data_IF_084998500780
#
_entry.id   IF_084998500780
#
_cell.length_a   1.000
_cell.length_b   1.000
_cell.length_c   1.000
_cell.angle_alpha   90.00
_cell.angle_beta   90.00
_cell.angle_gamma   90.00
#
_symmetry.space_group_name_H-M   'P 1'
#
loop_
_entity.id
_entity.type
_entity.pdbx_description
1 polymer ?
#
# COMPACT_ATOMS: atom_id res chain seq x y z
N UNK A 1 12.85 -17.46 -2.32
CA UNK A 1 11.43 -17.30 -2.71
C UNK A 1 11.10 -15.51 -2.14
N UNK A 2 10.72 -15.05 -2.97
CA UNK A 2 9.94 -13.23 -2.58
C UNK A 2 8.87 -13.90 -3.61
N UNK A 3 7.90 -13.93 -2.25
CA UNK A 3 6.00 -13.25 -2.37
C UNK A 3 5.92 -11.62 -2.48
N UNK A 4 6.32 -10.81 -3.42
CA UNK A 4 5.88 -9.69 -3.42
C UNK A 4 4.24 -9.67 -4.43
N UNK A 5 3.28 -10.46 -3.86
CA UNK A 5 2.08 -9.87 -4.40
C UNK A 5 1.46 -8.56 -4.10
N UNK A 6 1.24 -7.38 -4.61
CA UNK A 6 0.95 -6.28 -4.58
C UNK A 6 -0.63 -6.18 -5.12
N UNK A 7 -1.43 -6.58 -3.61
CA UNK A 7 -2.83 -6.54 -4.29
C UNK A 7 -3.24 -5.35 -5.14
N UNK A 8 -3.51 -5.42 -5.97
CA UNK A 8 -4.14 -3.79 -6.71
C UNK A 8 -5.34 -3.01 -5.73
N UNK A 9 -5.07 -1.97 -5.55
CA UNK A 9 -5.68 -1.02 -4.73
C UNK A 9 -6.89 -1.50 -4.51
N UNK A 10 -6.94 -1.72 -3.04
CA UNK A 10 -8.19 -1.71 -2.33
C UNK A 10 -8.49 -0.59 -2.23
N UNK A 11 -10.19 -0.42 -2.75
CA UNK A 11 -10.44 1.44 -3.30
C UNK A 11 -11.05 1.33 -1.61
N UNK A 12 -10.89 1.28 -0.53
CA UNK A 12 -11.99 1.17 0.63
C UNK A 12 -11.09 0.61 1.83
N UNK A 13 -11.65 1.16 2.93
CA UNK A 13 -11.26 0.70 4.07
C UNK A 13 -10.68 -0.98 4.62
N UNK A 14 -10.34 -1.55 5.34
CA UNK A 14 -9.97 -3.04 5.30
C UNK A 14 -11.10 -3.16 6.16
N UNK A 15 -12.67 -4.47 5.62
CA UNK A 15 -12.75 -5.45 6.16
C UNK A 15 -12.39 -5.87 7.29
N UNK A 16 -13.01 -5.78 8.61
CA UNK A 16 -12.44 -6.84 9.59
C UNK A 16 -12.63 -8.16 9.21
N UNK A 17 -13.40 -8.72 8.58
CA UNK A 17 -13.97 -10.34 8.40
C UNK A 17 -12.88 -10.80 7.52
N UNK A 18 -12.22 -9.27 6.72
CA UNK A 18 -11.29 -10.19 5.67
C UNK A 18 -9.68 -9.44 5.94
N UNK A 19 -8.75 -9.59 6.93
CA UNK A 19 -7.78 -9.22 7.29
C UNK A 19 -6.68 -8.63 6.25
N UNK A 20 -6.85 -9.77 5.11
CA UNK A 20 -6.02 -9.65 3.82
C UNK A 20 -6.77 -8.59 3.10
N UNK A 21 -7.72 -7.58 3.11
CA UNK A 21 -7.94 -6.37 2.83
C UNK A 21 -7.77 -5.26 3.40
N UNK A 22 -7.33 -5.19 4.41
CA UNK A 22 -6.19 -4.37 4.87
C UNK A 22 -5.18 -3.40 4.05
N UNK A 23 -4.94 -2.08 4.06
CA UNK A 23 -4.01 -1.41 3.28
C UNK A 23 -2.49 -2.28 3.33
N UNK A 24 -2.13 -2.39 2.52
CA UNK A 24 -0.54 -2.82 2.89
C UNK A 24 0.27 -2.04 2.25
N UNK A 25 0.96 -0.56 2.74
CA UNK A 25 1.42 0.42 2.28
C UNK A 25 3.04 0.63 2.91
N UNK A 26 3.46 -0.77 3.64
CA UNK A 26 5.06 -0.53 4.07
C UNK A 26 5.70 -0.50 3.11
N UNK A 27 5.76 -0.44 1.97
CA UNK A 27 6.98 -0.34 0.98
C UNK A 27 6.79 1.54 0.38
N UNK A 28 5.55 2.02 0.41
CA UNK A 28 5.24 3.48 -0.43
C UNK A 28 5.34 4.04 1.22
N UNK A 29 6.61 4.48 1.36
CA UNK A 29 7.06 5.79 2.34
C UNK A 29 5.79 6.57 2.34
N UNK A 30 5.50 7.31 0.47
CA UNK A 30 4.60 8.58 0.90
C UNK A 30 2.98 8.01 0.95
N UNK A 31 2.71 7.00 0.68
CA UNK A 31 1.32 6.04 1.15
C UNK A 31 1.23 6.33 2.61
N UNK A 32 2.29 5.18 3.03
CA UNK A 32 2.41 5.13 4.39
C UNK A 32 2.16 6.97 5.29
N UNK A 33 3.24 7.25 4.72
CA UNK A 33 3.13 8.92 5.62
C UNK A 33 1.54 9.46 5.96
N UNK A 34 0.75 9.33 4.76
CA UNK A 34 -0.48 10.06 3.95
C UNK A 34 -1.87 9.17 5.31
N UNK A 35 -1.32 7.82 4.86
CA UNK A 35 -2.14 7.13 5.45
C UNK A 35 -2.17 7.15 7.29
N UNK A 36 -0.78 7.77 8.13
CA UNK A 36 -0.76 8.12 9.21
C UNK A 36 -1.15 9.96 9.87
N UNK A 37 -1.19 10.42 8.66
CA UNK A 37 -2.16 11.57 8.87
C UNK A 37 -1.02 13.08 9.10
N UNK A 38 0.16 12.50 8.01
CA UNK A 38 1.25 13.21 7.77
C UNK A 38 1.05 14.51 6.39
N UNK A 39 1.40 15.39 6.82
CA UNK A 39 1.82 16.38 5.56
C UNK A 39 3.23 16.43 4.96
N UNK A 40 4.25 15.71 5.46
CA UNK A 40 5.64 15.29 5.29
C UNK A 40 6.03 14.05 5.65
N UNK A 41 6.76 13.56 5.03
CA UNK A 41 7.58 12.28 5.20
C UNK A 41 8.18 12.06 6.43
N UNK A 42 9.11 13.45 6.37
CA UNK A 42 10.27 13.52 7.19
C UNK A 42 9.64 13.61 8.83
N UNK A 43 8.28 14.00 8.71
CA UNK A 43 7.89 13.77 10.23
C UNK A 43 7.14 12.55 10.27
N UNK A 44 6.76 11.76 9.51
CA UNK A 44 6.87 9.58 9.94
C UNK A 44 8.11 9.31 9.86
N UNK A 45 9.20 9.98 9.77
CA UNK A 45 10.70 9.42 9.70
C UNK A 45 11.40 10.06 11.65
N UNK A 46 10.88 11.09 11.59
CA UNK A 46 10.93 11.86 13.09
C UNK A 46 10.34 11.02 14.02
N UNK A 47 8.92 10.63 13.87
CA UNK A 47 7.79 9.81 14.57
C UNK A 47 8.71 8.34 15.08
N UNK A 48 9.17 7.56 14.00
CA UNK A 48 9.01 6.63 13.80
C UNK A 48 10.99 6.32 14.69
N UNK A 49 11.78 7.31 14.45
CA UNK A 49 13.01 7.48 15.01
C UNK A 49 12.80 8.07 16.61
N UNK A 50 11.56 8.41 17.01
CA UNK A 50 11.90 9.51 18.41
C UNK A 50 11.84 8.36 19.62
N UNK A 51 11.88 9.07 20.47
CA UNK A 51 11.63 8.49 22.04
C UNK A 51 10.36 7.11 22.17
N UNK A 52 9.11 7.82 21.75
CA UNK A 52 8.27 7.16 21.46
C UNK A 52 7.62 6.07 20.81
N UNK A 53 8.50 5.96 19.35
CA UNK A 53 8.05 4.52 18.88
C UNK A 53 9.68 3.74 18.61
N UNK A 54 10.55 4.31 19.10
CA UNK A 54 11.70 3.25 18.40
C UNK A 54 11.89 2.24 19.70
N UNK A 55 11.99 2.77 20.76
CA UNK A 55 11.89 1.77 22.04
C UNK A 55 11.21 0.50 21.72
N UNK A 56 9.66 0.42 21.35
CA UNK A 56 8.76 -0.31 20.97
C UNK A 56 8.84 -1.28 19.71
N UNK A 57 9.63 -0.45 18.92
CA UNK A 57 10.25 -1.36 17.95
C UNK A 57 11.38 -2.36 18.20
N UNK A 58 12.69 -1.68 18.56
CA UNK A 58 13.80 -2.37 19.63
C UNK A 58 13.52 -3.64 20.04
N UNK A 59 12.29 -3.54 21.64
CA UNK A 59 12.23 -4.37 22.36
C UNK A 59 11.79 -5.94 21.52
N UNK A 60 10.53 -5.42 20.34
CA UNK A 60 9.49 -5.59 20.05
C UNK A 60 9.88 -6.97 18.11
N UNK A 61 10.87 -6.09 17.83
CA UNK A 61 11.28 -6.68 16.55
C UNK A 61 11.38 -7.95 16.42
N UNK A 62 12.12 -9.10 17.06
CA UNK A 62 12.45 -10.41 17.25
C UNK A 62 10.98 -10.82 16.91
N UNK A 63 10.14 -10.50 17.92
CA UNK A 63 8.76 -11.00 18.07
C UNK A 63 7.86 -10.80 17.07
N UNK A 64 8.21 -9.91 16.20
CA UNK A 64 7.58 -9.17 14.95
C UNK A 64 7.98 -9.89 13.43
N UNK A 65 9.12 -9.93 13.23
CA UNK A 65 9.80 -10.16 12.20
C UNK A 65 8.95 -11.39 11.77
N UNK A 66 8.93 -11.10 10.53
CA UNK A 66 7.80 -12.03 9.62
C UNK A 66 6.36 -12.39 10.11
N UNK A 67 5.91 -11.85 10.93
CA UNK A 67 5.02 -12.12 11.61
C UNK A 67 3.56 -11.54 10.33
N UNK A 68 2.41 -12.13 10.27
CA UNK A 68 1.49 -11.45 9.70
C UNK A 68 0.30 -11.27 10.57
N UNK A 69 -0.39 -9.81 9.43
CA UNK A 69 -1.29 -9.03 11.02
C UNK A 69 -2.74 -10.55 11.08
N UNK A 70 -2.82 -11.33 10.24
CA UNK A 70 -4.11 -12.27 9.76
C UNK A 70 -4.71 -12.64 11.29
N UNK A 71 -4.07 -13.55 12.31
CA UNK A 71 -4.30 -14.16 13.52
C UNK A 71 -4.78 -12.60 14.49
N UNK A 72 -3.56 -11.88 15.17
CA UNK A 72 -3.76 -11.01 15.94
C UNK A 72 -5.06 -10.08 15.25
N UNK A 73 -5.16 -9.97 13.84
CA UNK A 73 -6.78 -9.24 13.80
C UNK A 73 -8.21 -9.97 14.37
N UNK A 74 -7.47 -10.92 13.88
CA UNK A 74 -8.92 -12.35 14.27
C UNK A 74 -9.42 -12.04 15.81
N UNK A 75 -8.11 -12.12 16.66
CA UNK A 75 -8.00 -12.33 18.12
C UNK A 75 -8.87 -10.70 18.50
N UNK A 76 -8.20 -9.61 17.69
CA UNK A 76 -8.70 -8.28 18.19
C UNK A 76 -10.36 -8.12 17.90
N UNK A 77 -11.03 -9.00 16.64
CA UNK A 77 -11.96 -8.89 16.37
C UNK A 77 -12.84 -9.52 17.29
N UNK A 78 -12.46 -10.30 17.88
CA UNK A 78 -13.52 -11.67 18.39
C UNK A 78 -13.23 -11.45 19.83
N UNK A 79 -12.79 -10.55 20.43
CA UNK A 79 -12.45 -10.45 21.70
C UNK A 79 -12.69 -9.16 22.03
N UNK A 80 -13.62 -9.01 23.23
CA UNK A 80 -13.54 -7.78 24.14
C UNK A 80 -11.73 -7.06 24.96
N UNK A 81 -11.35 -6.29 23.83
CA UNK A 81 -10.03 -5.31 23.94
C UNK A 81 -9.55 -4.90 25.25
N UNK A 82 -10.35 -4.67 26.50
CA UNK A 82 -10.38 -4.18 27.64
C UNK A 82 -10.31 -5.79 28.63
N UNK A 83 -11.16 -6.49 28.28
CA UNK A 83 -11.30 -7.50 29.15
C UNK A 83 -10.01 -8.40 28.66
N UNK A 84 -9.59 -8.56 27.91
CA UNK A 84 -8.58 -9.62 27.19
C UNK A 84 -7.05 -9.04 26.67
N UNK A 85 -7.11 -7.70 27.09
CA UNK A 85 -5.74 -6.59 26.98
C UNK A 85 -5.81 -5.74 27.80
N UNK A 86 -6.01 -5.86 29.26
CA UNK A 86 -6.11 -4.68 30.25
C UNK A 86 -4.81 -4.26 30.53
N UNK A 87 -5.18 -2.80 30.80
CA UNK A 87 -3.61 -1.90 31.09
C UNK A 87 -3.28 -2.24 31.89
N UNK A 88 -1.78 -2.22 31.96
CA UNK A 88 -0.37 -2.71 32.48
C UNK A 88 -0.33 -4.29 32.90
N UNK A 89 -1.12 -5.48 31.94
CA UNK A 89 -1.40 -6.71 32.26
C UNK A 89 0.44 -7.03 31.79
N UNK A 90 0.89 -8.03 32.42
CA UNK A 90 2.24 -8.76 32.29
C UNK A 90 2.21 -9.69 31.01
N UNK A 91 2.54 -9.45 29.38
CA UNK A 91 2.20 -10.18 28.31
C UNK A 91 2.89 -11.65 28.49
N UNK A 92 4.20 -11.45 29.27
CA UNK A 92 4.73 -12.61 29.65
C UNK A 92 4.30 -13.79 29.93
N UNK A 93 3.85 -13.31 31.34
CA UNK A 93 3.55 -14.06 32.35
C UNK A 93 2.28 -14.73 31.33
N UNK A 94 0.88 -13.62 30.85
CA UNK A 94 -0.52 -14.28 30.70
C UNK A 94 -0.10 -14.75 29.45
N UNK A 95 0.80 -14.85 28.53
CA UNK A 95 0.72 -15.61 27.53
C UNK A 95 2.04 -15.91 26.97
N UNK A 96 2.81 -17.25 27.73
CA UNK A 96 4.12 -17.59 28.00
C UNK A 96 4.58 -17.79 26.49
N UNK A 97 5.74 -17.67 25.64
CA UNK A 97 6.08 -17.92 24.29
C UNK A 97 7.48 -19.15 24.80
N UNK A 98 7.10 -20.03 24.89
CA UNK A 98 8.18 -21.32 25.79
C UNK A 98 8.61 -21.91 24.19
N UNK A 99 9.53 -22.79 24.18
CA UNK A 99 10.07 -23.66 23.22
C UNK A 99 10.16 -24.70 23.69
N UNK A 100 9.82 -26.21 23.15
CA UNK A 100 10.30 -27.49 23.39
C UNK A 100 11.62 -27.87 23.86
N UNK A 101 12.02 -28.83 23.96
CA UNK A 101 13.21 -29.28 24.41
C UNK A 101 13.86 -29.45 23.29
N UNK A 102 13.52 -29.53 21.47
CA UNK A 102 13.85 -29.34 20.74
C UNK A 102 14.06 -28.20 19.88
N UNK A 103 13.75 -26.86 20.85
CA UNK A 103 14.02 -25.59 20.59
C UNK A 103 12.94 -24.86 19.53
N UNK A 104 11.69 -25.76 19.40
CA UNK A 104 10.63 -25.54 18.89
C UNK A 104 9.55 -24.59 19.44
N UNK A 105 8.81 -23.91 19.06
CA UNK A 105 7.78 -23.30 19.19
C UNK A 105 6.34 -24.68 19.81
N UNK A 106 5.85 -24.88 21.00
CA UNK A 106 4.36 -25.37 20.98
C UNK A 106 3.32 -24.60 19.98
N UNK A 107 1.95 -25.55 19.79
CA UNK A 107 0.90 -24.46 19.09
C UNK A 107 0.24 -23.54 20.63
N UNK A 108 0.44 -24.32 21.48
CA UNK A 108 0.09 -23.22 22.51
C UNK A 108 1.19 -21.72 22.30
N UNK A 109 2.65 -22.07 22.22
CA UNK A 109 3.24 -21.14 21.99
C UNK A 109 3.31 -20.01 21.48
N UNK A 110 2.72 -20.75 20.00
CA UNK A 110 2.94 -19.82 18.71
C UNK A 110 1.59 -18.96 18.48
N UNK A 111 0.57 -19.63 19.76
CA UNK A 111 -0.86 -18.81 19.80
C UNK A 111 -0.37 -18.01 21.07
N UNK A 112 0.30 -17.94 21.86
CA UNK A 112 1.04 -17.07 22.61
C UNK A 112 1.04 -15.89 22.09
N UNK A 113 2.38 -15.93 20.86
CA UNK A 113 2.89 -14.85 20.35
C UNK A 113 2.03 -14.29 19.69
N UNK A 114 0.84 -14.66 19.33
CA UNK A 114 -0.09 -13.50 18.30
C UNK A 114 -1.09 -12.97 19.12
N UNK A 115 -1.26 -13.22 20.87
CA UNK A 115 -1.85 -12.61 21.65
C UNK A 115 -0.71 -11.68 22.12
N UNK A 116 0.39 -11.65 22.27
CA UNK A 116 1.49 -11.07 23.01
C UNK A 116 1.49 -9.70 21.77
N UNK A 117 1.21 -10.13 20.09
CA UNK A 117 1.47 -9.13 19.08
C UNK A 117 -0.02 -8.04 19.05
N UNK A 118 -1.28 -8.60 19.82
CA UNK A 118 -2.03 -8.30 19.57
C UNK A 118 -2.37 -7.19 20.70
N UNK A 119 -1.53 -7.69 22.10
CA UNK A 119 -1.61 -7.32 22.64
C UNK A 119 -0.67 -6.13 23.16
N UNK A 120 0.44 -6.09 22.28
CA UNK A 120 1.57 -4.86 21.83
C UNK A 120 0.80 -3.54 21.16
N UNK A 121 0.10 -4.20 20.04
CA UNK A 121 -0.45 -3.12 19.30
C UNK A 121 -1.71 -2.32 19.76
N UNK A 122 -2.26 -3.44 21.30
CA UNK A 122 -3.40 -2.51 21.93
C UNK A 122 -2.45 -1.59 22.90
N UNK A 123 -0.98 -1.96 23.16
CA UNK A 123 -0.83 -0.83 24.19
C UNK A 123 0.24 0.38 23.61
N UNK A 124 0.46 0.58 22.29
CA UNK A 124 0.83 1.30 21.67
C UNK A 124 -0.17 2.48 21.06
N UNK A 125 -1.43 2.03 20.73
CA UNK A 125 -2.37 2.69 20.29
C UNK A 125 -3.50 3.44 21.69
N UNK A 126 -3.10 2.30 22.74
CA UNK A 126 -3.42 3.65 24.43
C UNK A 126 -2.45 4.54 24.49
N UNK A 127 -1.02 4.15 23.90
CA UNK A 127 -0.19 4.99 24.30
C UNK A 127 0.04 6.16 23.39
N UNK A 128 -0.42 5.81 22.02
CA UNK A 128 -0.29 7.04 21.22
C UNK A 128 -1.49 8.24 21.27
N UNK A 129 -2.45 7.64 21.34
CA UNK A 129 -4.22 8.33 22.31
C UNK A 129 -3.66 9.08 23.57
N UNK A 130 -3.09 8.55 24.45
CA UNK A 130 -2.41 9.60 25.80
C UNK A 130 -1.75 10.67 25.39
N UNK A 131 -0.59 10.23 24.34
CA UNK A 131 0.04 11.35 23.82
C UNK A 131 -0.83 12.13 22.85
N UNK A 132 -1.51 11.50 22.19
CA UNK A 132 -2.35 12.72 21.82
C UNK A 132 -3.54 13.76 22.87
N UNK A 133 -3.89 13.35 23.76
CA UNK A 133 -4.64 13.83 24.80
C UNK A 133 -3.69 14.30 25.43
N UNK A 134 -2.39 14.69 25.84
CA UNK A 134 -1.59 15.44 26.38
C UNK A 134 -1.25 16.18 25.08
N UNK A 135 -1.33 16.17 24.09
CA UNK A 135 -0.47 17.13 23.41
C UNK A 135 -1.64 16.83 22.37
N UNK A 136 -2.62 18.13 22.11
CA UNK A 136 -3.79 18.37 21.93
C UNK A 136 -3.48 18.99 20.31
N UNK A 137 -2.84 19.82 20.06
CA UNK A 137 -2.31 20.66 18.77
C UNK A 137 -1.40 19.28 17.75
N UNK A 138 -1.13 17.88 18.26
CA UNK A 138 -0.91 16.78 17.60
C UNK A 138 1.21 16.78 17.60
N UNK A 139 1.37 17.48 18.36
CA UNK A 139 3.14 17.63 18.25
C UNK A 139 3.73 17.65 19.85
N UNK A 140 4.58 16.39 19.85
CA UNK A 140 4.72 16.01 21.06
C UNK A 140 6.24 16.40 21.64
N UNK A 141 6.54 17.17 22.58
CA UNK A 141 8.36 17.70 22.57
C UNK A 141 9.77 16.43 22.47
N UNK A 142 10.55 16.55 22.16
CA UNK A 142 11.97 15.92 21.71
C UNK A 142 12.09 15.62 23.01
N UNK A 143 12.80 14.17 23.12
CA UNK A 143 13.31 14.21 24.96
C UNK A 143 14.62 13.26 23.73
N UNK A 144 15.65 14.36 24.03
CA UNK A 144 16.88 14.21 23.40
C UNK A 144 17.46 12.90 23.94
N UNK A 145 17.70 13.15 25.34
CA UNK A 145 18.86 11.98 26.03
C UNK A 145 17.96 10.63 26.09
N UNK A 146 16.72 10.68 26.04
CA UNK A 146 15.93 8.97 25.46
C UNK A 146 16.25 8.96 23.95
N UNK A 147 16.46 9.49 23.10
CA UNK A 147 16.60 9.42 21.63
C UNK A 147 18.09 9.22 21.52
N UNK A 148 18.97 9.76 22.42
CA UNK A 148 20.31 9.24 21.92
C UNK A 148 20.75 7.96 22.59
N UNK A 149 20.17 7.91 23.94
CA UNK A 149 20.09 5.75 23.90
C UNK A 149 19.76 5.08 23.63
N UNK A 150 18.01 5.44 23.12
CA UNK A 150 17.69 4.68 21.88
C UNK A 150 18.69 4.55 21.07
N UNK A 151 19.10 5.05 19.83
CA UNK A 151 20.29 5.21 19.05
C UNK A 151 21.12 4.41 19.06
N UNK A 152 21.31 4.52 20.35
CA UNK A 152 23.08 3.56 21.02
C UNK A 152 23.04 1.99 21.11
N UNK A 153 21.41 2.03 21.61
CA UNK A 153 20.87 0.84 21.70
C UNK A 153 20.63 -0.02 20.19
N UNK A 154 19.74 0.86 19.60
CA UNK A 154 19.73 0.57 17.90
C UNK A 154 20.97 0.09 17.06
N UNK A 155 21.98 1.16 17.27
CA UNK A 155 22.94 0.74 16.62
C UNK A 155 24.07 -0.28 16.97
N UNK A 156 24.00 -0.38 18.09
CA UNK A 156 24.69 -1.47 18.51
C UNK A 156 23.72 -3.38 18.29
N UNK A 157 22.13 -2.91 17.85
CA UNK A 157 20.98 -4.38 17.97
C UNK A 157 21.15 -4.93 16.53
N UNK A 158 21.86 -3.17 14.95
CA UNK A 158 21.65 -3.78 14.05
C UNK A 158 23.17 -3.63 13.60
N UNK A 159 23.94 -3.14 14.22
CA UNK A 159 25.36 -2.72 13.77
C UNK A 159 25.25 -1.58 12.81
N UNK A 160 24.21 -0.41 12.64
CA UNK A 160 23.67 0.56 11.90
C UNK A 160 23.87 1.82 12.68
N UNK A 161 24.89 3.33 12.64
CA UNK A 161 24.76 4.05 12.89
C UNK A 161 23.10 5.03 12.57
N UNK A 162 22.30 4.44 13.36
CA UNK A 162 21.13 6.00 13.48
C UNK A 162 21.08 7.54 13.44
N UNK A 163 20.26 8.07 12.36
CA UNK A 163 20.08 9.12 12.30
C UNK A 163 18.99 9.90 13.87
N UNK A 164 19.66 10.90 14.21
CA UNK A 164 18.53 11.41 15.11
C UNK A 164 17.81 12.63 14.77
N UNK A 165 16.86 12.71 14.80
CA UNK A 165 15.79 13.35 14.63
C UNK A 165 16.68 15.11 14.92
N UNK A 166 16.01 16.10 14.09
CA UNK A 166 16.84 17.57 14.50
C UNK A 166 15.60 18.20 14.67
N UNK A 167 14.78 17.74 14.65
CA UNK A 167 13.57 18.83 15.30
C UNK A 167 13.47 18.61 16.57
N UNK A 168 12.61 20.02 17.15
CA UNK A 168 12.60 20.11 18.74
C UNK A 168 10.91 19.56 19.20
N UNK A 169 10.39 19.35 17.77
CA UNK A 169 8.47 18.67 18.03
C UNK A 169 8.29 17.62 17.45
N UNK A 170 7.72 16.63 17.79
CA UNK A 170 7.61 15.13 16.95
C UNK A 170 6.41 15.53 17.34
N UNK A 171 6.06 15.12 15.32
CA UNK A 171 4.36 15.26 14.94
C UNK A 171 3.65 13.91 15.40
N UNK A 172 3.16 13.72 15.71
CA UNK A 172 1.83 12.38 16.97
C UNK A 172 1.22 12.26 15.68
N UNK A 173 1.12 10.22 15.29
CA UNK A 173 0.02 9.96 13.85
C UNK A 173 -0.93 10.39 14.24
N UNK A 174 -2.15 10.20 13.17
CA UNK A 174 -3.28 10.39 13.66
C UNK A 174 -3.80 8.62 13.35
N UNK A 175 -4.05 8.29 14.46
CA UNK A 175 -5.02 6.72 14.12
C UNK A 175 -6.56 7.08 14.39
N UNK A 176 -7.12 6.72 14.04
CA UNK A 176 -8.26 6.67 12.63
C UNK A 176 -9.16 8.18 12.98
N UNK A 177 -9.63 8.58 11.61
CA UNK A 177 -10.37 10.22 12.11
C UNK A 177 -11.76 9.59 10.70
N UNK A 178 -11.66 8.99 9.95
CA UNK A 178 -12.81 8.53 9.08
C UNK A 178 -13.90 7.62 9.69
N UNK A 179 -14.87 8.17 9.43
CA UNK A 179 -16.12 7.21 10.05
C UNK A 179 -16.45 5.91 9.31
N UNK A 180 -15.84 5.50 8.60
CA UNK A 180 -15.94 4.48 7.69
C UNK A 180 -15.08 3.95 7.80
N UNK A 181 -14.02 3.72 8.54
CA UNK A 181 -12.50 2.99 8.80
C UNK A 181 -13.22 2.39 10.26
N UNK A 182 -13.04 0.63 10.06
CA UNK A 182 -13.20 0.14 11.40
C UNK A 182 -12.09 0.33 12.43
N UNK A 183 -12.43 -0.01 14.09
CA UNK A 183 -11.50 -0.53 14.85
C UNK A 183 -10.00 -1.00 14.66
N UNK A 184 -10.14 -1.58 13.50
CA UNK A 184 -8.78 -2.66 13.15
C UNK A 184 -8.00 -1.49 12.36
N UNK A 185 -8.50 -0.67 11.67
CA UNK A 185 -7.52 0.38 11.01
C UNK A 185 -6.44 1.08 11.99
N UNK A 186 -6.78 1.38 13.13
CA UNK A 186 -5.58 1.66 14.36
C UNK A 186 -4.29 0.25 14.26
N UNK A 187 -4.86 -1.03 14.57
CA UNK A 187 -3.79 -1.56 14.31
C UNK A 187 -3.61 -1.85 13.09
N UNK A 188 -3.66 -1.73 11.76
CA UNK A 188 -3.18 -1.96 10.58
C UNK A 188 -2.54 -0.71 10.38
N UNK A 189 -2.52 0.63 11.06
CA UNK A 189 -1.51 1.62 10.91
C UNK A 189 -0.15 1.50 12.11
N UNK A 190 -0.80 0.97 12.90
CA UNK A 190 0.50 0.05 13.41
C UNK A 190 1.78 -0.67 12.99
N UNK A 191 0.95 -1.72 12.66
CA UNK A 191 1.59 -3.18 11.95
C UNK A 191 2.19 -2.40 10.72
N UNK A 192 1.95 -1.70 9.87
CA UNK A 192 2.51 -0.89 9.03
C UNK A 192 3.98 -0.20 9.04
N UNK A 193 3.73 0.43 10.50
CA UNK A 193 5.18 1.45 11.28
C UNK A 193 5.70 0.51 11.23
N UNK A 194 5.77 -0.69 11.74
CA UNK A 194 6.54 -2.03 11.73
C UNK A 194 6.90 -2.66 10.96
N UNK A 195 6.36 -2.68 9.94
CA UNK A 195 7.00 -3.52 8.87
C UNK A 195 7.80 -2.43 7.96
N UNK A 196 7.02 -0.97 7.83
CA UNK A 196 8.08 -0.15 7.52
C UNK A 196 9.70 -0.07 8.03
N UNK A 197 9.63 -0.22 8.90
CA UNK A 197 11.16 -0.56 9.59
C UNK A 197 11.80 -1.81 9.40
N UNK A 198 11.10 -2.78 9.68
CA UNK A 198 11.61 -4.21 9.03
C UNK A 198 12.09 -4.18 7.82
N UNK A 199 11.74 -3.38 6.74
CA UNK A 199 11.72 -3.33 5.07
C UNK A 199 13.17 -2.50 5.42
N UNK A 200 13.10 -0.83 6.21
CA UNK A 200 13.95 -0.20 5.99
C UNK A 200 15.53 -0.48 6.33
N UNK A 201 15.29 -1.72 7.66
CA UNK A 201 16.25 -2.03 8.20
C UNK A 201 17.14 -3.35 7.68
N UNK A 202 16.20 -4.10 6.66
CA UNK A 202 16.80 -4.87 6.02
C UNK A 202 17.33 -4.76 4.69
N UNK A 203 16.60 -3.66 3.91
CA UNK A 203 17.87 -3.05 2.91
C UNK A 203 18.89 -2.75 2.88
N UNK A 204 19.49 -3.42 1.74
CA UNK A 204 21.23 -3.41 1.56
C UNK A 204 21.18 -1.94 1.84
N UNK A 205 20.87 -0.67 0.35
CA UNK A 205 21.07 0.29 0.12
C UNK A 205 20.68 1.17 1.04
N UNK A 206 19.99 0.73 2.07
CA UNK A 206 19.91 1.97 3.54
C UNK A 206 21.10 2.91 3.69
N UNK A 207 21.94 2.22 3.88
CA UNK A 207 23.30 2.34 4.35
C UNK A 207 23.83 3.51 3.36
N UNK A 208 23.59 3.68 2.53
CA UNK A 208 24.01 4.52 1.21
C UNK A 208 23.09 5.80 0.33
N UNK A 209 21.92 5.35 1.21
CA UNK A 209 20.74 6.55 0.57
C UNK A 209 19.99 7.17 1.90
N UNK A 210 20.48 6.65 2.89
CA UNK A 210 19.85 7.11 4.69
C UNK A 210 20.75 7.85 5.32
N UNK A 211 21.60 7.47 5.55
CA UNK A 211 22.71 8.31 6.32
C UNK A 211 23.55 9.14 6.51
N UNK A 212 22.79 9.97 5.37
CA UNK A 212 22.74 11.84 5.66
C UNK A 212 21.85 12.29 6.15
N UNK A 213 21.64 12.73 7.45
CA UNK A 213 21.13 13.26 7.92
C UNK A 213 19.81 13.87 7.40
N UNK A 214 21.02 15.22 6.43
CA UNK A 214 19.78 16.13 5.73
C UNK A 214 19.12 15.18 4.67
N UNK A 215 19.28 14.00 4.02
CA UNK A 215 18.84 13.24 3.53
C UNK A 215 17.71 12.65 4.20
N UNK A 216 17.66 11.95 5.27
CA UNK A 216 16.36 11.34 6.02
C UNK A 216 15.87 12.28 6.77
N UNK A 217 16.06 13.44 7.08
CA UNK A 217 15.09 14.21 7.50
C UNK A 217 14.69 15.19 6.36
N UNK A 218 15.28 14.88 4.89
CA UNK A 218 14.67 15.70 3.58
C UNK A 218 12.84 15.55 3.48
N UNK A 219 12.67 16.93 4.07
CA UNK A 219 11.55 17.36 3.87
C UNK A 219 10.71 16.99 2.23
N UNK A 220 9.91 16.42 2.43
CA UNK A 220 8.99 15.97 1.03
C UNK A 220 7.44 16.04 1.29
N UNK A 221 7.03 16.85 0.45
CA UNK A 221 5.05 17.16 0.73
C UNK A 221 4.06 15.73 0.15
N UNK A 222 3.34 15.63 1.26
CA UNK A 222 2.22 14.32 1.18
C UNK A 222 0.84 14.59 0.78
N UNK A 223 0.83 14.79 -0.16
CA UNK A 223 -0.25 15.35 -1.13
C UNK A 223 -0.79 14.27 -1.18
N UNK A 224 -2.67 14.75 -1.46
CA UNK A 224 -3.64 13.83 -1.37
C UNK A 224 -4.14 12.99 -2.33
N UNK A 225 -3.00 12.68 -3.51
CA UNK A 225 -2.65 11.93 -4.22
C UNK A 225 -1.54 10.48 -4.18
N UNK A 226 -0.93 10.79 -2.89
CA UNK A 226 -0.33 9.45 -2.41
C UNK A 226 -1.22 8.83 -1.29
N UNK A 227 -2.61 9.15 -1.02
CA UNK A 227 -3.15 8.77 -0.31
C UNK A 227 -4.22 7.63 -0.58
N UNK A 228 -4.78 6.85 -0.09
CA UNK A 228 -5.74 5.60 0.03
C UNK A 228 -7.37 6.51 -1.01
N UNK A 229 -7.72 6.05 -1.75
CA UNK A 229 -8.40 6.94 -2.23
C UNK A 229 -10.31 7.20 -1.26
N UNK A 230 -9.99 6.10 -0.38
CA UNK A 230 -10.93 6.45 0.42
C UNK A 230 -11.09 7.54 1.72
N UNK A 231 -9.81 8.01 2.01
CA UNK A 231 -9.04 9.19 3.04
C UNK A 231 -8.83 10.08 2.11
N UNK A 232 -8.87 9.93 0.85
CA UNK A 232 -8.64 11.53 0.41
C UNK A 232 -9.91 11.95 0.44
N UNK A 233 -10.33 13.42 1.40
CA UNK A 233 -10.89 13.70 0.68
C UNK A 233 -11.62 14.32 -0.17
N UNK A 234 -11.95 13.85 -0.88
CA UNK A 234 -12.41 14.03 -2.18
C UNK A 234 -12.83 15.52 -2.22
N UNK A 235 -12.35 16.45 -2.41
CA UNK A 235 -12.90 17.54 -3.07
C UNK A 235 -14.15 17.18 -3.82
N UNK A 236 -15.06 16.98 -3.31
CA UNK A 236 -16.52 17.22 -4.29
C UNK A 236 -15.82 18.67 -5.14
N UNK A 237 -15.16 18.88 -6.05
CA UNK A 237 -15.11 19.83 -6.88
C UNK A 237 -16.38 19.68 -7.30
N UNK A 238 -17.20 20.92 -6.75
CA UNK A 238 -18.22 21.52 -7.95
C UNK A 238 -17.13 21.66 -9.00
N UNK A 239 -17.17 20.99 -10.14
CA UNK A 239 -16.74 21.12 -11.52
C UNK A 239 -17.58 22.07 -11.36
N UNK A 240 -17.05 23.17 -11.75
CA UNK A 240 -17.94 24.40 -12.30
C UNK A 240 -18.88 23.48 -13.13
N UNK A 241 -19.73 23.36 -13.60
CA UNK A 241 -20.41 22.42 -14.86
C UNK A 241 -20.51 23.78 -15.70
N UNK A 242 -19.29 23.09 -16.48
CA UNK A 242 -19.04 23.86 -17.58
C UNK A 242 -19.98 23.17 -18.25
N UNK A 243 -20.57 23.20 -18.97
CA UNK A 243 -21.44 22.70 -19.89
C UNK A 243 -20.57 22.63 -20.92
N UNK A 244 -20.67 20.83 -21.59
CA UNK A 244 -19.91 20.16 -22.30
C UNK A 244 -19.83 20.65 -23.05
N UNK A 245 -18.29 21.17 -23.00
CA UNK A 245 -17.23 21.74 -24.78
C UNK A 245 -17.57 20.74 -25.29
N UNK A 246 -18.41 20.05 -26.09
CA UNK A 246 -18.73 18.67 -26.63
C UNK A 246 -17.02 18.35 -26.99
N UNK A 247 -16.48 17.76 -26.39
CA UNK A 247 -14.99 17.01 -26.95
C UNK A 247 -15.59 16.70 -28.25
N UNK A 248 -14.26 17.10 -29.48
CA UNK A 248 -14.45 16.28 -30.12
C UNK A 248 -14.76 14.16 -30.23
N UNK A 249 -15.83 14.05 -30.94
CA UNK A 249 -15.49 12.52 -31.17
C UNK A 249 -14.38 12.19 -31.18
N UNK A 250 -13.48 11.59 -30.22
CA UNK A 250 -12.29 10.89 -30.47
C UNK A 250 -12.07 9.25 -30.69
N UNK A 251 -11.58 8.77 -31.86
CA UNK A 251 -11.77 7.17 -31.53
C UNK A 251 -10.31 6.91 -31.36
N UNK A 252 -10.43 5.87 -29.72
CA UNK A 252 -8.76 5.55 -29.84
C UNK A 252 -8.83 3.99 -29.83
N UNK A 253 -7.28 3.55 -30.34
CA UNK A 253 -7.45 2.32 -31.24
C UNK A 253 -6.47 1.53 -30.31
N UNK A 254 -7.18 0.35 -29.85
CA UNK A 254 -6.41 -0.39 -29.37
C UNK A 254 -5.15 -1.29 -29.86
N UNK A 255 -4.51 -1.88 -30.00
CA UNK A 255 -3.41 -2.95 -30.75
C UNK A 255 -3.01 -4.14 -29.30
N UNK A 256 -3.53 -5.24 -29.56
CA UNK A 256 -2.91 -6.04 -28.41
C UNK A 256 -1.78 -6.92 -29.29
N UNK A 257 -0.23 -6.59 -28.77
CA UNK A 257 0.98 -7.16 -29.52
C UNK A 257 0.44 -8.53 -29.20
N UNK A 258 0.16 -9.52 -29.57
CA UNK A 258 0.20 -11.01 -29.62
C UNK A 258 1.55 -10.95 -30.25
N UNK A 259 2.73 -11.50 -29.20
CA UNK A 259 4.35 -11.97 -29.39
C UNK A 259 3.47 -13.43 -29.55
N UNK A 260 4.23 -14.19 -30.16
CA UNK A 260 4.73 -15.34 -30.63
C UNK A 260 5.08 -15.99 -29.13
N UNK A 261 5.15 -15.72 -28.17
CA UNK A 261 5.19 -16.20 -26.97
C UNK A 261 4.47 -17.20 -26.21
N UNK A 262 5.41 -18.74 -26.53
CA UNK A 262 4.79 -19.54 -26.06
C UNK A 262 3.65 -19.84 -24.83
N UNK A 263 4.00 -18.73 -23.56
CA UNK A 263 3.03 -19.46 -22.86
C UNK A 263 1.57 -19.20 -23.08
N UNK A 264 1.14 -17.92 -23.56
CA UNK A 264 -0.10 -17.72 -23.86
C UNK A 264 -0.96 -18.35 -25.36
N UNK A 265 0.01 -18.84 -25.93
CA UNK A 265 -0.38 -19.91 -27.23
C UNK A 265 -0.94 -21.01 -26.53
N UNK A 266 0.50 -21.82 -25.58
CA UNK A 266 0.42 -22.89 -25.10
C UNK A 266 -1.68 -23.24 -23.94
N UNK A 267 -1.51 -21.69 -23.22
CA UNK A 267 -2.28 -21.67 -22.45
C UNK A 267 -4.18 -21.83 -23.20
N UNK A 268 -4.09 -21.13 -24.52
CA UNK A 268 -5.38 -21.24 -25.16
C UNK A 268 -5.21 -22.42 -25.65
N UNK A 269 -4.16 -23.48 -26.27
CA UNK A 269 -4.42 -24.32 -26.50
C UNK A 269 -4.76 -25.60 -25.64
N UNK A 270 -5.20 -25.13 -24.43
CA UNK A 270 -5.33 -25.73 -22.82
C UNK A 270 -7.20 -25.46 -22.57
N UNK A 271 -7.46 -24.60 -23.18
CA UNK A 271 -8.63 -24.29 -23.20
C UNK A 271 -9.86 -24.99 -23.71
N UNK A 272 -10.27 -26.26 -22.97
CA UNK A 272 -11.18 -26.92 -24.22
C UNK A 272 -12.50 -26.46 -24.30
N UNK A 273 -12.84 -25.23 -23.96
CA UNK A 273 -13.96 -24.44 -24.25
C UNK A 273 -13.78 -23.30 -23.88
N UNK A 274 -12.40 -22.53 -24.67
CA UNK A 274 -12.54 -21.15 -24.46
C UNK A 274 -13.61 -20.22 -25.33
N UNK A 275 -13.87 -18.88 -24.74
CA UNK A 275 -14.36 -18.27 -25.92
C UNK A 275 -13.94 -17.49 -27.23
N UNK A 276 -14.97 -17.07 -27.88
CA UNK A 276 -14.10 -16.67 -29.69
C UNK A 276 -13.30 -15.81 -28.93
N UNK A 277 -11.57 -15.71 -29.68
CA UNK A 277 -10.70 -14.55 -29.45
C UNK A 277 -10.79 -13.68 -29.94
N UNK A 278 -10.81 -12.70 -29.08
CA UNK A 278 -10.90 -10.72 -29.78
C UNK A 278 -9.93 -10.98 -30.36
N UNK A 279 -9.97 -9.61 -31.84
CA UNK A 279 -9.29 -9.09 -32.60
C UNK A 279 -8.34 -8.35 -31.79
N UNK A 280 -7.22 -8.66 -32.15
CA UNK A 280 -5.91 -8.04 -31.82
C UNK A 280 -5.99 -6.24 -32.38
N UNK A 281 -7.07 -6.13 -33.06
CA UNK A 281 -7.16 -4.53 -33.48
C UNK A 281 -8.40 -4.37 -33.34
N UNK A 282 -8.93 -3.29 -32.03
CA UNK A 282 -9.69 -2.85 -31.92
C UNK A 282 -10.19 -1.59 -30.85
N UNK A 283 -11.59 -0.57 -31.50
CA UNK A 283 -11.39 -0.05 -30.69
C UNK A 283 -12.05 0.51 -29.49
N UNK A 284 -11.79 1.24 -28.71
CA UNK A 284 -12.27 1.26 -27.03
C UNK A 284 -13.51 1.40 -27.15
N UNK A 285 -14.14 0.53 -26.48
CA UNK A 285 -15.67 0.27 -25.98
C UNK A 285 -16.06 1.56 -25.35
N UNK A 286 -15.49 2.31 -24.55
CA UNK A 286 -15.70 3.62 -24.02
C UNK A 286 -14.61 4.68 -23.91
N UNK A 287 -14.78 6.00 -24.06
CA UNK A 287 -13.80 6.49 -23.98
C UNK A 287 -12.92 6.94 -22.63
N UNK A 288 -12.25 6.87 -22.86
CA UNK A 288 -10.87 6.26 -22.07
C UNK A 288 -10.35 8.35 -21.37
N UNK A 289 -11.09 9.51 -21.68
CA UNK A 289 -10.61 10.71 -21.67
C UNK A 289 -12.54 10.59 -19.98
N UNK A 290 -13.37 10.11 -20.37
CA UNK A 290 -14.30 9.92 -18.84
C UNK A 290 -13.96 8.88 -17.90
N UNK A 291 -13.18 7.70 -17.95
CA UNK A 291 -12.80 6.78 -17.23
C UNK A 291 -11.65 7.31 -16.18
N UNK A 292 -11.84 6.91 -14.80
CA UNK A 292 -11.16 6.76 -14.22
C UNK A 292 -10.00 5.37 -14.43
N UNK A 293 -8.59 5.14 -13.83
CA UNK A 293 -7.66 3.82 -13.77
C UNK A 293 -7.80 2.80 -14.31
N UNK A 294 -9.02 2.42 -13.10
CA UNK A 294 -9.96 1.04 -12.47
C UNK A 294 -11.01 0.51 -13.64
N UNK A 295 -11.51 1.68 -13.80
CA UNK A 295 -12.61 1.43 -14.88
C UNK A 295 -12.21 1.52 -16.33
N UNK A 296 -11.29 1.85 -16.40
CA UNK A 296 -10.41 1.63 -18.05
C UNK A 296 -10.20 0.43 -17.76
N UNK A 297 -9.13 -0.32 -17.04
CA UNK A 297 -8.39 -1.47 -16.91
C UNK A 297 -9.91 -2.51 -16.95
N UNK A 298 -11.08 -2.10 -16.09
CA UNK A 298 -12.05 -3.30 -15.96
C UNK A 298 -12.86 -3.12 -17.83
N UNK A 299 -13.15 -2.22 -18.12
CA UNK A 299 -13.63 -2.00 -19.53
C UNK A 299 -12.84 -2.51 -20.99
N UNK A 300 -11.07 -2.70 -20.46
CA UNK A 300 -10.37 -3.31 -21.45
C UNK A 300 -10.49 -5.07 -21.44
N UNK A 301 -10.98 -5.43 -20.15
CA UNK A 301 -10.86 -6.79 -19.41
C UNK A 301 -12.38 -7.47 -20.44
N UNK A 302 -13.43 -6.70 -20.04
CA UNK A 302 -14.28 -6.87 -20.64
C UNK A 302 -14.61 -6.96 -22.30
N UNK A 303 -13.73 -5.69 -22.16
CA UNK A 303 -13.61 -6.31 -24.09
C UNK A 303 -12.68 -7.03 -24.71
N UNK A 304 -11.71 -7.57 -24.23
CA UNK A 304 -10.70 -8.61 -24.23
C UNK A 304 -11.00 -10.30 -23.81
N UNK A 305 -12.27 -10.32 -23.03
CA UNK A 305 -12.62 -11.04 -22.44
C UNK A 305 -12.39 -12.03 -21.15
N UNK A 306 -10.97 -11.32 -20.89
CA UNK A 306 -9.99 -11.49 -19.63
C UNK A 306 -10.19 -12.54 -18.99
N UNK A 307 -11.79 -12.74 -18.37
CA UNK A 307 -12.30 -13.32 -17.62
C UNK A 307 -12.41 -15.28 -17.82
N UNK A 308 -13.29 -14.97 -19.04
CA UNK A 308 -12.84 -15.93 -19.72
C UNK A 308 -12.01 -16.79 -20.88
N UNK A 309 -11.26 -16.11 -21.30
CA UNK A 309 -9.87 -16.50 -21.35
C UNK A 309 -8.76 -16.82 -20.46
N UNK A 310 -9.14 -16.54 -18.87
CA UNK A 310 -8.46 -16.57 -18.00
C UNK A 310 -6.57 -16.12 -18.18
N UNK A 311 -7.05 -14.61 -18.74
CA UNK A 311 -5.45 -13.56 -19.01
C UNK A 311 -5.40 -12.33 -17.96
N UNK A 312 -4.32 -11.74 -17.67
CA UNK A 312 -4.82 -10.43 -17.48
C UNK A 312 -3.78 -9.66 -18.06
N UNK A 313 -4.24 -8.13 -18.04
CA UNK A 313 -3.63 -7.26 -18.60
C UNK A 313 -2.22 -7.42 -18.18
N UNK A 314 -1.09 -7.53 -18.90
CA UNK A 314 0.45 -7.32 -18.29
C UNK A 314 1.53 -5.78 -18.78
N UNK A 315 0.93 -5.64 -19.73
CA UNK A 315 1.30 -4.44 -19.79
C UNK A 315 0.11 -2.88 -21.19
N UNK A 316 -0.23 -2.04 -20.55
CA UNK A 316 -0.69 -0.76 -21.10
C UNK A 316 0.36 -0.19 -21.23
N UNK A 317 0.17 0.46 -22.68
CA UNK A 317 1.51 1.86 -23.02
C UNK A 317 0.23 2.22 -24.29
N UNK A 318 0.77 3.54 -24.01
CA UNK A 318 0.05 5.17 -24.79
C UNK A 318 1.16 5.51 -25.67
N UNK A 319 0.98 5.02 -26.73
CA UNK A 319 2.63 5.03 -27.99
C UNK A 319 1.83 6.34 -28.98
N UNK A 320 2.68 7.42 -29.03
CA UNK A 320 2.25 8.56 -29.97
C UNK A 320 3.34 8.87 -30.96
N UNK A 321 3.20 9.19 -32.03
CA UNK A 321 4.16 9.80 -33.13
C UNK A 321 4.61 11.44 -32.66
N UNK A 322 5.85 11.99 -32.04
CA UNK A 322 6.07 13.11 -31.93
C UNK A 322 6.88 14.14 -32.95
N UNK A 323 7.06 13.56 -34.08
CA UNK A 323 7.64 14.18 -35.33
C UNK A 323 8.94 14.01 -35.75
N UNK A 324 9.87 13.10 -34.46
CA UNK A 324 11.01 13.42 -34.92
C UNK A 324 11.94 11.75 -34.80
N UNK A 325 11.05 10.88 -34.92
CA UNK A 325 11.66 9.43 -35.34
C UNK A 325 11.84 8.85 -33.72
N UNK A 326 11.14 9.29 -32.39
CA UNK A 326 10.91 9.58 -31.54
C UNK A 326 9.58 8.76 -30.90
N UNK A 327 9.49 7.84 -30.67
CA UNK A 327 7.94 7.09 -29.89
C UNK A 327 8.38 7.30 -28.14
N UNK A 328 7.48 8.45 -28.19
CA UNK A 328 6.99 8.37 -26.57
C UNK A 328 6.20 7.02 -26.11
N UNK A 329 6.53 7.09 -24.74
CA UNK A 329 5.38 6.03 -24.48
C UNK A 329 5.35 6.50 -22.69
N UNK A 330 4.06 6.27 -22.42
CA UNK A 330 3.48 6.21 -21.03
C UNK A 330 3.34 4.76 -20.54
N UNK A 331 3.47 4.16 -19.77
CA UNK A 331 2.76 2.76 -19.13
C UNK A 331 1.43 3.48 -18.32
N UNK A 332 -0.13 3.24 -18.90
CA UNK A 332 -1.05 3.12 -18.50
C UNK A 332 -1.27 2.92 -17.04
N UNK A 333 -0.56 1.12 -16.92
CA UNK A 333 -1.24 0.92 -15.86
C UNK A 333 -0.49 1.50 -14.16
N UNK A 334 0.55 2.42 -14.49
CA UNK A 334 1.54 2.71 -13.28
C UNK A 334 0.77 4.51 -13.47
N UNK A 335 1.10 5.06 -14.45
CA UNK A 335 0.61 6.90 -14.68
C UNK A 335 -0.32 6.83 -15.85
N UNK A 336 -1.47 6.65 -14.93
CA UNK A 336 -2.92 6.77 -15.57
C UNK A 336 -3.12 8.34 -15.90
N UNK A 337 -3.21 8.99 -14.88
CA UNK A 337 -3.60 10.30 -14.87
C UNK A 337 -3.06 11.22 -16.02
N UNK A 338 -1.24 11.08 -16.06
CA UNK A 338 -0.55 11.57 -17.41
C UNK A 338 -1.04 10.86 -18.62
N UNK A 339 -1.53 9.79 -18.53
CA UNK A 339 -1.99 8.97 -19.95
C UNK A 339 -3.67 10.05 -20.20
N UNK A 340 -4.06 10.23 -18.98
CA UNK A 340 -5.59 10.61 -18.91
C UNK A 340 -5.45 12.31 -19.73
N UNK A 341 -4.66 13.06 -19.24
CA UNK A 341 -4.04 14.68 -19.68
C UNK A 341 -3.99 14.31 -20.96
N UNK A 342 -3.17 13.35 -21.75
CA UNK A 342 -2.67 13.35 -22.92
C UNK A 342 -3.49 12.94 -23.98
N UNK A 343 -5.01 12.00 -23.42
CA UNK A 343 -6.08 12.10 -24.35
C UNK A 343 -6.83 13.19 -24.29
N UNK A 344 -7.05 14.20 -23.33
CA UNK A 344 -7.66 15.04 -23.27
C UNK A 344 -6.83 16.46 -24.34
N UNK A 345 -5.81 16.52 -24.33
CA UNK A 345 -4.71 17.99 -24.55
C UNK A 345 -4.52 17.80 -25.86
N UNK A 346 -3.98 16.75 -26.42
CA UNK A 346 -3.49 16.64 -27.93
C UNK A 346 -4.71 16.54 -29.00
N UNK A 347 -4.59 17.65 -29.88
CA UNK A 347 -5.73 17.37 -30.88
C UNK A 347 -5.76 15.97 -32.34
N UNK A 348 -4.35 15.17 -31.59
CA UNK A 348 -3.99 14.14 -32.82
C UNK A 348 -5.08 13.28 -33.01
N UNK A 349 -5.76 12.75 -34.18
CA UNK A 349 -6.97 12.29 -34.25
C UNK A 349 -6.75 10.42 -34.29
N UNK A 350 -5.00 10.19 -33.87
CA UNK A 350 -4.85 8.91 -34.45
C UNK A 350 -3.94 8.29 -33.38
N UNK A 351 -4.54 7.62 -31.96
CA UNK A 351 -3.98 7.29 -30.31
C UNK A 351 -4.20 5.82 -30.62
N UNK A 352 -2.63 4.90 -30.53
CA UNK A 352 -2.89 4.03 -30.42
C UNK A 352 -2.39 3.30 -28.78
N UNK A 353 -3.29 2.44 -28.29
CA UNK A 353 -3.07 1.97 -26.77
C UNK A 353 -2.84 0.71 -27.33
N UNK A 354 -1.54 0.12 -27.10
CA UNK A 354 -0.71 -0.97 -26.81
C UNK A 354 -1.01 -2.05 -25.88
N UNK A 355 -1.41 -3.63 -25.98
CA UNK A 355 -1.65 -4.13 -25.32
C UNK A 355 -0.91 -5.19 -25.31
N UNK A 356 -0.28 -6.06 -23.61
CA UNK A 356 0.04 -7.06 -23.80
C UNK A 356 -1.01 -7.61 -22.61
N UNK A 357 -1.24 -9.11 -22.72
CA UNK A 357 -1.67 -9.84 -21.80
C UNK A 357 -0.51 -11.45 -21.27
N UNK A 358 -1.09 -11.37 -20.38
CA UNK A 358 -0.58 -12.89 -19.31
C UNK A 358 -1.71 -13.81 -19.10
N UNK A 359 -1.03 -15.64 -19.03
CA UNK A 359 -2.35 -16.10 -18.36
C UNK A 359 -2.41 -16.15 -17.02
N UNK A 360 -3.35 -16.23 -16.26
CA UNK A 360 -3.87 -16.06 -15.14
C UNK A 360 -2.73 -17.10 -14.42
N UNK A 361 -1.83 -17.09 -13.05
CA UNK A 361 -1.28 -18.19 -12.43
C UNK A 361 -2.14 -19.03 -11.83
N UNK A 362 -1.71 -20.13 -10.92
CA UNK A 362 -2.56 -20.79 -10.48
C UNK A 362 -2.82 -20.39 -8.92
N UNK A 363 -4.31 -20.09 -8.61
CA UNK A 363 -4.40 -19.07 -7.52
C UNK A 363 -4.95 -17.63 -8.11
N UNK A 364 -4.45 -17.07 -8.69
CA UNK A 364 -4.35 -15.82 -9.03
C UNK A 364 -6.04 -15.42 -9.13
N UNK A 365 -6.57 -14.40 -9.29
CA UNK A 365 -8.22 -14.41 -9.19
C UNK A 365 -8.10 -12.75 -9.93
N UNK A 366 -8.83 -12.97 -11.28
CA UNK A 366 -9.23 -11.68 -12.09
C UNK A 366 -10.17 -10.90 -11.34
N UNK A 367 -9.99 -9.81 -10.82
CA UNK A 367 -10.77 -8.52 -10.53
C UNK A 367 -11.42 -7.93 -11.84
N UNK A 368 -12.55 -8.42 -11.83
CA UNK A 368 -13.47 -7.37 -13.26
C UNK A 368 -14.96 -7.30 -12.68
N UNK A 369 -15.43 -6.02 -12.40
CA UNK A 369 -16.23 -5.53 -11.86
C UNK A 369 -17.63 -5.79 -13.27
N UNK A 370 -18.78 -6.45 -12.25
CA UNK A 370 -19.89 -6.64 -13.57
C UNK A 370 -20.50 -5.73 -13.90
N UNK A 371 -20.24 -4.69 -13.61
CA UNK A 371 -21.08 -3.47 -14.73
C UNK A 371 -19.63 -3.26 -14.98
N UNK A 372 -20.00 -2.96 -16.53
CA UNK A 372 -19.22 -2.05 -17.47
C UNK A 372 -19.71 -0.78 -17.88
N UNK A 373 -18.62 -0.09 -17.73
CA UNK A 373 -18.33 1.45 -17.87
C UNK A 373 -19.26 2.10 -18.86
#
# INVERSE_FOLDING_TARGET
MAHTRANPTLDAPGDPTMPTSFLDCATNEMKLAYYLGYSDRADLRAFLFSSYWLPWWLLNRDMLHGHRCNTPFRILQECSIDQMFPKGVNAQEKWPVEKDDKGQLTEEAKMNRHYRVANLWVNITRSIDTLREKYPDGYAPRDKNVEELNSTRFDEALDKKLPIPLTDRIRLPVLPNDPAESSLENFNRIYMMFRFLDKLTTDSQWKTRQFNTEHVFASKPVSEEHGPSWMVKTKILNQPTLSPRSLAQKTFKILWKRKKNAPLEEHFDELDNAPSMPSTKQTCSADPRHLSGPEFRNSIRHQFSCRGLRMQIHRAVLDWDAGDDCINQINMLVDWEEAKTWFTDKPEESVTIELTFRPLGEGEELFESEEVP
#
